data_IF_980077115891
#
_entry.id   IF_980077115891
#
_cell.length_a   1.000
_cell.length_b   1.000
_cell.length_c   1.000
_cell.angle_alpha   90.00
_cell.angle_beta   90.00
_cell.angle_gamma   90.00
#
_symmetry.space_group_name_H-M   'P 1'
#
loop_
_entity.id
_entity.type
_entity.pdbx_description
1 polymer ?
#
# COMPACT_ATOMS: atom_id res chain seq x y z
N UNK A 1 22.26 11.52 -4.30
CA UNK A 1 21.29 11.10 -3.11
C UNK A 1 19.72 11.33 -3.28
N UNK A 2 18.94 10.75 -2.71
CA UNK A 2 17.34 10.68 -3.33
C UNK A 2 16.75 12.15 -1.95
N UNK A 3 16.59 13.07 -2.64
CA UNK A 3 15.79 14.17 -1.97
C UNK A 3 14.74 13.42 -1.24
N UNK A 4 14.62 14.31 0.29
CA UNK A 4 13.85 13.86 1.08
C UNK A 4 12.79 14.54 0.38
N UNK A 5 11.43 13.88 0.52
CA UNK A 5 10.12 13.94 -0.12
C UNK A 5 9.51 14.99 0.70
N UNK A 6 8.79 15.97 -0.34
CA UNK A 6 8.00 17.11 0.44
C UNK A 6 6.82 16.56 0.87
N UNK A 7 6.17 15.44 0.07
CA UNK A 7 4.83 14.91 1.12
C UNK A 7 5.12 13.41 0.72
N UNK A 8 4.48 12.72 1.83
CA UNK A 8 4.19 11.54 1.57
C UNK A 8 3.13 10.90 1.28
N UNK A 9 2.20 9.65 0.51
CA UNK A 9 1.00 9.81 0.49
C UNK A 9 0.98 8.23 0.63
N UNK A 10 0.01 7.70 1.51
CA UNK A 10 0.06 6.47 2.20
C UNK A 10 -1.08 5.71 1.36
N UNK A 11 -1.28 4.72 0.71
CA UNK A 11 -2.23 3.64 0.45
C UNK A 11 -2.16 2.54 0.89
N UNK A 12 -3.82 2.87 2.23
CA UNK A 12 -4.02 1.08 2.76
C UNK A 12 -4.78 0.33 1.73
N UNK A 13 -3.94 -0.98 1.54
CA UNK A 13 -4.21 -1.67 0.23
C UNK A 13 -4.97 -2.75 1.29
N UNK A 14 -6.24 -2.59 0.83
CA UNK A 14 -7.24 -3.60 1.55
C UNK A 14 -7.63 -4.62 0.48
N UNK A 15 -9.08 -4.85 1.13
CA UNK A 15 -10.17 -5.95 -0.24
C UNK A 15 -9.89 -5.53 -1.87
N UNK A 16 -10.30 -4.07 -1.79
CA UNK A 16 -10.22 -3.37 -2.63
C UNK A 16 -9.39 -3.00 -3.34
N UNK A 17 -8.37 -4.82 -3.64
CA UNK A 17 -6.91 -4.47 -4.29
C UNK A 17 -6.65 -3.72 -5.93
N UNK A 18 -8.29 -3.13 -6.74
CA UNK A 18 -8.23 -3.32 -7.93
C UNK A 18 -8.27 -1.61 -8.22
N UNK A 19 -9.60 -0.72 -6.71
CA UNK A 19 -9.58 0.51 -6.94
C UNK A 19 -8.02 1.02 -6.36
N UNK A 20 -7.24 0.51 -5.43
CA UNK A 20 -5.95 0.81 -4.76
C UNK A 20 -4.94 0.87 -6.21
N UNK A 21 -5.42 -0.10 -6.71
CA UNK A 21 -4.01 -0.26 -8.27
C UNK A 21 -4.72 1.23 -9.42
N UNK A 22 -5.95 1.28 -9.26
CA UNK A 22 -6.18 2.46 -10.40
C UNK A 22 -5.77 3.45 -9.57
N UNK A 23 -5.99 3.78 -8.28
CA UNK A 23 -5.56 4.85 -7.29
C UNK A 23 -3.95 5.60 -7.57
N UNK A 24 -3.38 4.03 -7.39
CA UNK A 24 -2.02 4.22 -7.84
C UNK A 24 -1.29 4.70 -8.80
N UNK A 25 -1.76 3.76 -10.17
CA UNK A 25 -1.47 4.33 -11.34
C UNK A 25 -1.95 6.22 -11.70
N UNK A 26 -2.88 6.45 -11.28
CA UNK A 26 -3.26 7.81 -11.30
C UNK A 26 -2.00 8.72 -10.29
N UNK A 27 -2.12 8.36 -9.11
CA UNK A 27 -0.67 9.35 -8.77
C UNK A 27 0.91 9.11 -9.77
N UNK A 28 0.80 7.42 -10.12
CA UNK A 28 2.03 7.19 -10.80
C UNK A 28 2.14 8.61 -12.07
N UNK A 29 1.15 8.79 -12.43
CA UNK A 29 0.75 9.54 -13.47
C UNK A 29 0.72 11.20 -13.36
N UNK A 30 0.88 11.67 -11.94
CA UNK A 30 0.55 13.46 -11.88
C UNK A 30 2.76 13.53 -11.98
N UNK A 31 2.61 15.08 -12.55
CA UNK A 31 3.61 15.92 -12.91
C UNK A 31 4.35 15.67 -10.78
N UNK A 32 5.09 16.21 -10.81
CA UNK A 32 5.53 16.20 -9.62
C UNK A 32 5.70 15.17 -8.48
N UNK A 33 5.67 14.11 -8.97
CA UNK A 33 5.90 13.07 -8.17
C UNK A 33 7.35 12.52 -7.56
N UNK A 34 7.96 13.38 -8.50
CA UNK A 34 9.61 13.43 -7.70
C UNK A 34 9.78 13.56 -6.31
N UNK A 35 8.76 14.80 -6.35
CA UNK A 35 9.27 15.66 -4.75
C UNK A 35 8.08 14.39 -3.93
N UNK A 36 7.06 13.33 -4.05
CA UNK A 36 6.40 12.53 -2.95
C UNK A 36 7.12 11.26 -2.56
N UNK A 37 6.99 11.01 -1.62
CA UNK A 37 6.80 9.29 -1.77
C UNK A 37 5.46 8.84 -1.49
N UNK A 38 5.56 7.58 -2.28
CA UNK A 38 3.88 6.91 -2.34
C UNK A 38 4.31 5.27 -0.99
N UNK A 39 3.88 5.24 0.12
CA UNK A 39 3.77 4.12 0.81
C UNK A 39 2.83 3.25 0.75
N UNK A 40 2.71 1.96 0.24
CA UNK A 40 1.70 1.28 -0.15
C UNK A 40 1.81 0.29 1.62
N UNK A 41 0.86 0.17 2.16
CA UNK A 41 0.33 -0.12 3.27
C UNK A 41 -0.18 -1.61 2.52
N UNK A 42 0.61 -2.50 2.51
CA UNK A 42 -0.38 -4.03 1.88
C UNK A 42 -0.74 -4.47 3.49
N UNK A 43 -1.99 -4.62 3.82
CA UNK A 43 -2.55 -5.35 4.50
C UNK A 43 -3.81 -6.70 4.09
N UNK A 44 -2.94 -6.96 2.65
CA UNK A 44 -3.98 -8.35 2.21
C UNK A 44 -2.95 -9.59 2.57
N UNK A 45 -3.49 -10.62 2.55
CA UNK A 45 -3.18 -11.95 2.61
C UNK A 45 -2.02 -11.96 2.10
N UNK A 46 -1.29 -13.35 2.56
CA UNK A 46 0.23 -13.60 1.48
C UNK A 46 -0.25 -14.16 0.36
N UNK A 47 -1.71 -14.62 -0.07
CA UNK A 47 -1.97 -15.21 -1.57
C UNK A 47 -2.38 -14.53 -2.59
N UNK A 48 -2.22 -13.01 -1.90
CA UNK A 48 -2.73 -11.73 -3.19
C UNK A 48 -1.10 -11.55 -3.62
N UNK A 49 -0.80 -11.27 -5.05
CA UNK A 49 0.03 -10.54 -5.56
C UNK A 49 0.51 -9.05 -5.41
N UNK A 50 1.36 -8.89 -5.69
CA UNK A 50 2.15 -7.19 -4.93
C UNK A 50 0.84 -6.29 -6.18
N UNK A 51 0.54 -5.82 -5.71
CA UNK A 51 -0.03 -4.35 -6.45
C UNK A 51 0.38 -3.67 -7.55
N UNK A 52 -0.41 -4.03 -8.54
CA UNK A 52 0.24 -3.21 -9.71
C UNK A 52 0.62 -1.80 -9.71
N UNK A 53 2.18 -1.64 -10.74
CA UNK A 53 3.02 -0.70 -10.53
C UNK A 53 3.32 -0.49 -8.94
N UNK A 54 3.53 -1.39 -7.81
CA UNK A 54 4.35 -1.44 -6.52
C UNK A 54 5.81 -1.33 -6.92
N UNK A 55 6.22 -1.95 -7.76
CA UNK A 55 7.65 -1.80 -8.23
C UNK A 55 8.00 -0.61 -8.50
N UNK A 56 7.50 0.74 -8.59
CA UNK A 56 8.40 2.25 -9.43
C UNK A 56 9.01 2.88 -8.14
N UNK A 57 10.06 3.65 -8.27
CA UNK A 57 11.44 4.00 -7.81
C UNK A 57 10.34 4.89 -6.49
N UNK A 58 9.76 5.51 -6.76
CA UNK A 58 9.13 6.47 -6.08
C UNK A 58 8.14 5.95 -4.84
N UNK A 59 7.55 4.07 -5.17
CA UNK A 59 6.69 3.77 -4.28
C UNK A 59 7.72 2.67 -3.25
N UNK A 60 7.37 2.83 -2.49
CA UNK A 60 7.84 1.77 -1.20
C UNK A 60 6.06 0.70 -0.11
N UNK A 61 6.86 -0.02 -0.89
CA UNK A 61 5.52 -1.07 -0.01
C UNK A 61 6.03 -1.58 1.30
N UNK A 62 5.39 -1.71 2.58
CA UNK A 62 5.38 -1.68 3.44
C UNK A 62 4.15 -3.09 3.89
N UNK A 63 4.44 -4.69 3.68
CA UNK A 63 3.80 -5.65 3.74
C UNK A 63 3.32 -6.17 5.05
N UNK A 64 2.01 -5.83 5.71
CA UNK A 64 1.86 -6.08 7.00
C UNK A 64 0.98 -6.89 6.64
N UNK A 65 1.23 -8.62 7.10
CA UNK A 65 0.29 -9.88 7.20
C UNK A 65 -0.21 -9.11 8.82
N UNK A 66 -1.53 -8.91 8.73
CA UNK A 66 -2.88 -9.09 9.48
C UNK A 66 -2.55 -10.74 9.65
N UNK A 67 -2.13 -11.21 10.65
CA UNK A 67 -2.33 -12.69 10.70
C UNK A 67 -3.46 -13.27 10.65
N UNK A 68 -4.76 -12.26 11.69
CA UNK A 68 -6.06 -12.37 12.18
C UNK A 68 -7.08 -11.42 11.56
N UNK A 69 -8.27 -11.43 10.95
CA UNK A 69 -9.01 -10.89 10.96
C UNK A 69 -9.46 -10.24 12.58
N UNK A 70 -9.90 -9.12 12.69
CA UNK A 70 -10.63 -8.83 14.02
C UNK A 70 -11.93 -9.84 14.18
N UNK A 71 -12.48 -10.43 13.32
CA UNK A 71 -13.28 -11.71 13.47
C UNK A 71 -12.42 -12.53 13.83
N UNK A 72 -11.56 -13.00 13.09
CA UNK A 72 -10.41 -14.48 13.47
C UNK A 72 -10.21 -14.05 15.29
N UNK A 73 -9.73 -12.88 15.63
CA UNK A 73 -9.18 -12.73 16.64
C UNK A 73 -10.21 -12.91 17.58
N UNK A 74 -11.52 -12.59 17.37
CA UNK A 74 -12.80 -12.44 18.05
C UNK A 74 -12.90 -13.97 18.23
N UNK A 75 -12.99 -14.32 16.79
CA UNK A 75 -13.48 -16.43 17.29
C UNK A 75 -12.23 -16.77 18.11
N UNK A 76 -10.96 -16.63 18.04
CA UNK A 76 -10.10 -16.94 19.16
C UNK A 76 -9.81 -16.25 20.18
N UNK A 77 -10.88 -15.78 20.91
CA UNK A 77 -10.91 -14.50 22.23
C UNK A 77 -9.56 -14.07 22.66
N UNK A 78 -8.84 -13.84 21.54
CA UNK A 78 -7.78 -12.73 21.59
C UNK A 78 -8.16 -11.67 21.81
N UNK A 79 -9.12 -11.13 21.93
CA UNK A 79 -9.44 -9.22 22.64
C UNK A 79 -10.23 -9.47 23.99
#
# INVERSE_FOLDING_TARGET
MASVPDISIILIVGTQRERCANALASLLAQEGLERAEVILLDLALDRFSQLAGSDHPQVRTIRMSYARHYGELRAYGMY
#
